data_IF_460569763186
#
_entry.id   IF_460569763186
#
_cell.length_a   1.000
_cell.length_b   1.000
_cell.length_c   1.000
_cell.angle_alpha   90.00
_cell.angle_beta   90.00
_cell.angle_gamma   90.00
#
_symmetry.space_group_name_H-M   'P 1'
#
loop_
_entity.id
_entity.type
_entity.pdbx_description
1 polymer ?
#
# COMPACT_ATOMS: atom_id res chain seq x y z
N UNK A 1 -6.95 -1.34 29.24
CA UNK A 1 -7.13 0.11 28.69
C UNK A 1 -7.23 0.34 27.56
N UNK A 2 -9.30 -0.17 26.99
CA UNK A 2 -8.75 0.84 25.32
C UNK A 2 -9.24 2.55 25.86
N UNK A 3 -9.00 3.31 25.15
CA UNK A 3 -9.50 3.80 24.94
C UNK A 3 -9.76 4.39 23.35
N UNK A 4 -11.24 4.57 23.56
CA UNK A 4 -11.84 5.06 22.05
C UNK A 4 -11.57 5.79 21.86
N UNK A 5 -10.52 6.51 20.87
CA UNK A 5 -10.13 7.76 20.51
C UNK A 5 -11.56 7.72 19.14
N UNK A 6 -12.59 8.65 19.80
CA UNK A 6 -14.12 8.70 18.74
C UNK A 6 -13.28 9.43 17.83
N UNK A 7 -13.45 9.26 16.79
CA UNK A 7 -13.19 9.95 15.58
C UNK A 7 -13.76 11.45 15.71
N UNK A 8 -13.09 12.42 15.42
CA UNK A 8 -14.06 13.68 15.30
C UNK A 8 -15.28 13.67 15.05
N UNK A 9 -16.27 14.61 15.15
CA UNK A 9 -17.99 14.69 15.02
C UNK A 9 -17.78 14.61 13.18
N UNK A 10 -16.76 15.67 12.80
CA UNK A 10 -16.17 16.38 11.59
C UNK A 10 -16.23 15.31 10.35
N UNK A 11 -15.06 14.02 10.85
CA UNK A 11 -15.47 12.26 9.90
C UNK A 11 -16.47 11.98 9.87
N UNK A 12 -17.64 12.04 10.97
CA UNK A 12 -19.00 11.55 10.68
C UNK A 12 -19.67 11.85 9.63
N UNK A 13 -19.39 12.81 8.80
CA UNK A 13 -19.87 12.88 7.70
C UNK A 13 -19.53 12.01 5.93
N UNK A 14 -18.17 11.29 6.16
CA UNK A 14 -18.08 10.62 5.84
C UNK A 14 -18.88 9.20 5.93
N UNK A 15 -19.57 8.28 5.45
CA UNK A 15 -20.65 7.93 5.14
C UNK A 15 -19.69 6.32 6.09
N UNK A 16 -19.54 6.33 7.09
CA UNK A 16 -19.02 5.14 8.03
C UNK A 16 -20.23 4.10 8.11
N UNK A 17 -20.42 2.81 7.10
CA UNK A 17 -21.40 1.64 6.95
C UNK A 17 -20.55 0.74 8.30
N UNK A 18 -20.91 0.87 9.82
CA UNK A 18 -20.61 0.12 10.73
C UNK A 18 -20.80 -1.57 9.58
N UNK A 19 -19.59 -2.01 9.48
CA UNK A 19 -19.70 -3.59 8.69
C UNK A 19 -20.29 -4.69 9.61
N UNK A 20 -21.18 -5.54 9.18
CA UNK A 20 -21.63 -7.16 9.66
C UNK A 20 -20.31 -7.46 10.50
N UNK A 21 -21.15 -8.73 11.18
CA UNK A 21 -19.75 -9.48 11.95
C UNK A 21 -18.80 -10.22 11.17
N UNK A 22 -17.63 -10.26 10.94
CA UNK A 22 -16.62 -10.62 10.28
C UNK A 22 -16.90 -11.48 9.44
N UNK A 23 -17.62 -12.74 9.78
CA UNK A 23 -17.81 -14.28 9.10
C UNK A 23 -18.72 -13.86 7.66
N UNK A 24 -19.55 -12.23 7.41
CA UNK A 24 -20.57 -12.36 6.75
C UNK A 24 -20.47 -10.40 5.44
N UNK A 25 -19.03 -10.10 5.78
CA UNK A 25 -18.95 -9.26 5.27
C UNK A 25 -18.79 -9.26 3.69
N UNK A 26 -19.36 -8.83 2.81
CA UNK A 26 -19.26 -8.36 1.33
C UNK A 26 -17.62 -8.18 1.16
N UNK A 27 -17.09 -8.85 0.00
CA UNK A 27 -15.45 -8.65 -0.29
C UNK A 27 -15.43 -7.25 -1.01
N UNK A 28 -14.57 -6.31 -0.06
CA UNK A 28 -14.35 -5.47 -0.36
C UNK A 28 -13.13 -4.83 -0.63
N UNK A 29 -11.85 -4.98 -1.45
CA UNK A 29 -10.67 -5.08 -1.82
C UNK A 29 -10.32 -3.44 -2.49
N UNK A 30 -8.95 -3.58 -2.98
CA UNK A 30 -8.64 -1.84 -3.37
C UNK A 30 -6.99 -1.99 -4.21
N UNK A 31 -7.21 -1.82 -4.90
CA UNK A 31 -5.90 -1.20 -5.78
C UNK A 31 -5.56 0.04 -5.34
N UNK A 32 -4.36 0.22 -4.78
CA UNK A 32 -3.66 0.97 -4.27
C UNK A 32 -2.11 1.40 -4.67
N UNK A 33 -2.73 2.05 -6.20
CA UNK A 33 -0.79 2.58 -6.54
C UNK A 33 -1.16 4.33 -5.82
N UNK A 34 0.40 4.12 -5.64
CA UNK A 34 1.99 5.31 -5.92
C UNK A 34 1.87 6.01 -6.93
N UNK A 35 1.45 6.82 -7.62
CA UNK A 35 2.13 7.58 -8.56
C UNK A 35 3.39 8.24 -8.37
N UNK A 36 4.61 7.64 -8.14
CA UNK A 36 5.94 8.42 -8.19
C UNK A 36 6.61 7.92 -9.35
N UNK A 37 6.12 7.40 -10.48
CA UNK A 37 6.15 6.78 -11.55
C UNK A 37 5.31 5.97 -12.74
N UNK A 38 6.06 5.79 -13.51
CA UNK A 38 5.27 4.56 -14.51
C UNK A 38 5.15 3.22 -13.86
N UNK A 39 4.16 2.43 -13.75
CA UNK A 39 3.88 1.48 -13.50
C UNK A 39 4.63 0.27 -14.37
N UNK A 40 5.74 -0.45 -12.96
CA UNK A 40 6.70 -1.75 -13.35
C UNK A 40 5.64 -2.94 -13.65
N UNK A 41 6.56 -4.32 -14.03
CA UNK A 41 5.71 -5.50 -13.94
C UNK A 41 5.55 -6.07 -12.74
N UNK A 42 6.26 -5.64 -11.57
CA UNK A 42 5.97 -5.78 -10.13
C UNK A 42 4.71 -5.43 -9.89
N UNK A 43 4.34 -4.62 -10.11
CA UNK A 43 3.30 -3.44 -9.81
C UNK A 43 1.90 -4.31 -10.47
N UNK A 44 1.94 -4.87 -11.74
CA UNK A 44 1.42 -5.18 -12.35
C UNK A 44 0.94 -6.33 -11.99
N UNK A 45 1.68 -7.47 -11.33
CA UNK A 45 1.81 -8.67 -10.84
C UNK A 45 0.68 -8.52 -9.54
N UNK A 46 1.23 -7.69 -8.52
CA UNK A 46 0.55 -7.12 -7.00
C UNK A 46 -0.89 -6.80 -7.58
N UNK A 47 -1.28 -6.04 -8.67
CA UNK A 47 -2.21 -5.74 -8.80
C UNK A 47 -3.57 -6.81 -9.47
N UNK A 48 -2.93 -7.53 -10.54
CA UNK A 48 -3.29 -8.60 -10.90
C UNK A 48 -3.46 -9.18 -9.74
N UNK A 49 -2.66 -9.64 -8.79
CA UNK A 49 -3.29 -10.73 -8.12
C UNK A 49 -4.26 -10.24 -6.85
N UNK A 50 -4.01 -8.80 -6.79
CA UNK A 50 -5.43 -8.30 -5.60
C UNK A 50 -6.65 -7.99 -6.52
N UNK A 51 -6.29 -8.06 -7.75
CA UNK A 51 -7.96 -7.95 -8.79
C UNK A 51 -8.40 -9.23 -8.75
N UNK A 52 -7.43 -10.25 -9.18
CA UNK A 52 -8.55 -12.05 -9.20
C UNK A 52 -8.49 -12.13 -7.57
N UNK A 53 -8.21 -11.87 -6.85
CA UNK A 53 -8.43 -12.21 -5.23
C UNK A 53 -9.58 -11.38 -4.81
N UNK A 54 -10.32 -10.19 -4.94
CA UNK A 54 -11.56 -9.45 -5.22
C UNK A 54 -12.41 -10.62 -5.98
N UNK A 55 -12.29 -10.27 -7.47
CA UNK A 55 -12.98 -10.21 -8.55
C UNK A 55 -13.83 -11.88 -8.39
N UNK A 56 -12.95 -13.09 -8.41
CA UNK A 56 -13.13 -14.85 -7.99
C UNK A 56 -14.08 -14.75 -6.87
N UNK A 57 -14.02 -13.56 -5.94
CA UNK A 57 -15.14 -13.77 -4.85
C UNK A 57 -16.27 -12.66 -4.98
N UNK A 58 -16.47 -12.64 -6.46
CA UNK A 58 -17.56 -11.64 -6.42
C UNK A 58 -17.69 -9.83 -5.77
N UNK A 59 -16.17 -9.78 -5.37
CA UNK A 59 -16.39 -8.42 -4.65
C UNK A 59 -16.71 -6.82 -5.06
N UNK A 60 -16.42 -6.12 -4.74
CA UNK A 60 -16.48 -4.71 -5.20
C UNK A 60 -14.84 -4.57 -5.23
N UNK A 61 -14.26 -3.55 -5.97
CA UNK A 61 -12.92 -3.23 -6.04
C UNK A 61 -12.81 -1.70 -6.36
N UNK A 62 -12.18 -1.04 -5.29
CA UNK A 62 -11.69 0.14 -5.29
C UNK A 62 -10.37 0.95 -5.75
N UNK A 63 -10.32 1.73 -6.62
CA UNK A 63 -9.20 2.25 -7.23
C UNK A 63 -8.88 3.50 -6.36
N UNK A 64 -7.88 3.73 -5.31
CA UNK A 64 -7.81 4.54 -4.61
C UNK A 64 -5.97 5.09 -5.00
N UNK A 65 -6.19 6.09 -5.53
CA UNK A 65 -4.67 6.91 -6.17
C UNK A 65 -3.57 7.37 -4.65
N UNK A 66 -2.72 6.76 -4.45
CA UNK A 66 -1.82 7.41 -2.90
C UNK A 66 -1.05 8.23 -3.65
N UNK A 67 -1.24 9.54 -3.67
CA UNK A 67 -0.78 10.42 -4.14
C UNK A 67 -0.64 11.70 -3.25
N UNK A 68 0.08 11.44 -2.19
CA UNK A 68 -0.03 11.84 -0.75
C UNK A 68 1.20 13.06 -0.44
N UNK A 69 1.98 12.64 -1.54
CA UNK A 69 3.59 12.95 -1.25
C UNK A 69 3.56 14.12 -2.56
N UNK A 70 3.81 15.15 -2.86
CA UNK A 70 3.44 16.03 -4.00
C UNK A 70 4.86 16.37 -4.26
N UNK A 71 5.61 15.82 -3.91
CA UNK A 71 7.23 15.96 -4.44
C UNK A 71 7.37 14.67 -5.38
N UNK A 72 6.85 13.43 -5.48
CA UNK A 72 6.80 12.27 -5.83
C UNK A 72 5.69 11.85 -6.91
N UNK A 73 4.30 12.48 -6.34
CA UNK A 73 3.60 12.15 -7.14
C UNK A 73 3.42 13.41 -8.29
N UNK A 74 3.05 12.78 -10.00
CA UNK A 74 2.83 13.70 -10.42
C UNK A 74 1.16 13.35 -11.68
N UNK A 75 0.61 14.07 -11.78
CA UNK A 75 -0.86 13.97 -12.24
C UNK A 75 -0.55 12.78 -13.67
N UNK A 76 0.90 12.98 -14.27
CA UNK A 76 1.13 11.87 -15.49
C UNK A 76 1.02 10.72 -15.39
N UNK A 77 1.50 10.26 -13.73
CA UNK A 77 1.86 8.86 -13.77
C UNK A 77 0.43 8.60 -13.56
N UNK A 78 -0.72 9.42 -12.65
CA UNK A 78 -1.70 8.81 -12.06
C UNK A 78 -2.61 8.70 -13.33
N UNK A 79 -2.30 9.16 -14.38
CA UNK A 79 -2.88 8.69 -15.46
C UNK A 79 -2.74 7.57 -16.52
N UNK A 80 -1.14 7.67 -16.82
CA UNK A 80 -0.77 6.38 -17.01
C UNK A 80 -1.35 4.76 -16.15
N UNK A 81 -1.18 5.13 -14.57
CA UNK A 81 -1.07 4.36 -13.74
C UNK A 81 -2.84 3.66 -14.25
N UNK A 82 -3.87 4.30 -14.70
CA UNK A 82 -5.50 4.22 -14.86
C UNK A 82 -5.58 3.84 -16.33
N UNK A 83 -5.08 4.03 -17.43
CA UNK A 83 -4.29 3.85 -18.23
C UNK A 83 -4.24 2.36 -18.75
N UNK A 84 -2.82 1.72 -18.09
CA UNK A 84 -2.11 0.58 -17.69
C UNK A 84 -2.95 -0.46 -17.33
N UNK A 85 -3.61 -0.06 -15.93
CA UNK A 85 -4.93 -0.97 -15.39
C UNK A 85 -5.67 -1.36 -16.17
N UNK A 86 -6.39 -0.21 -17.04
CA UNK A 86 -7.58 -0.32 -18.09
C UNK A 86 -7.01 -1.15 -18.93
N UNK A 87 -5.69 -1.28 -19.59
CA UNK A 87 -5.23 -2.12 -20.81
C UNK A 87 -4.76 -3.44 -20.41
N UNK A 88 -4.51 -3.74 -19.01
CA UNK A 88 -3.86 -5.18 -18.50
C UNK A 88 -5.34 -5.99 -18.44
N UNK A 89 -6.31 -5.05 -18.86
CA UNK A 89 -7.97 -5.74 -18.16
C UNK A 89 -8.12 -5.66 -16.81
N UNK A 90 -7.79 -4.69 -16.13
CA UNK A 90 -8.23 -4.74 -14.59
C UNK A 90 -9.18 -3.65 -14.54
N UNK A 91 -10.34 -4.10 -13.75
CA UNK A 91 -11.60 -2.74 -14.21
C UNK A 91 -11.28 -2.52 -12.14
N UNK A 92 -12.52 -1.75 -12.50
CA UNK A 92 -12.75 -1.22 -10.62
C UNK A 92 -13.86 -0.98 -10.47
N UNK A 93 -14.84 -0.65 -9.74
CA UNK A 93 -16.15 -0.16 -9.18
C UNK A 93 -16.35 1.37 -8.79
N UNK A 94 -15.22 1.68 -7.91
CA UNK A 94 -15.20 2.64 -7.40
C UNK A 94 -14.01 3.49 -7.43
N UNK A 95 -14.18 4.90 -7.40
CA UNK A 95 -12.42 5.77 -7.83
C UNK A 95 -12.36 6.11 -9.20
N UNK A 96 -11.14 7.34 -9.64
CA UNK A 96 -11.16 7.84 -10.88
C UNK A 96 -11.25 7.17 -11.98
N UNK A 97 -12.25 7.42 -12.56
CA UNK A 97 -12.19 7.13 -14.01
C UNK A 97 -12.95 6.17 -14.35
N UNK A 98 -14.15 5.43 -13.82
CA UNK A 98 -14.42 4.36 -13.96
C UNK A 98 -15.32 4.46 -14.96
N UNK A 99 -15.95 4.74 -15.42
CA UNK A 99 -16.70 4.55 -16.82
C UNK A 99 -16.49 6.52 -17.92
N UNK A 100 -15.47 7.06 -17.33
CA UNK A 100 -14.83 7.96 -18.28
C UNK A 100 -13.85 8.30 -19.19
N UNK A 101 -13.82 8.78 -20.29
CA UNK A 101 -12.39 9.12 -20.51
C UNK A 101 -11.64 9.72 -19.78
N UNK A 102 -9.95 8.86 -19.96
CA UNK A 102 -9.13 9.60 -19.14
C UNK A 102 -8.37 10.75 -19.86
N UNK A 103 -8.56 12.16 -19.12
CA UNK A 103 -8.23 13.65 -19.97
C UNK A 103 -6.72 13.08 -19.82
N UNK A 104 -6.68 14.04 -21.15
CA UNK A 104 -5.18 14.19 -21.14
C UNK A 104 -4.12 15.37 -20.04
N UNK A 105 -5.56 16.53 -19.96
CA UNK A 105 -5.17 17.32 -19.01
C UNK A 105 -5.86 17.34 -17.37
N UNK A 106 -5.91 18.12 -16.54
CA UNK A 106 -7.11 18.30 -15.54
C UNK A 106 -7.27 16.88 -14.88
N UNK A 107 -8.35 17.23 -13.78
CA UNK A 107 -8.72 15.65 -12.67
C UNK A 107 -9.43 15.28 -13.33
N UNK A 108 -9.17 13.68 -13.39
CA UNK A 108 -10.02 12.75 -13.53
C UNK A 108 -11.30 13.02 -12.73
N UNK A 109 -12.19 12.38 -13.41
CA UNK A 109 -13.91 12.23 -12.52
C UNK A 109 -13.82 10.83 -11.87
N UNK A 110 -14.64 11.35 -10.52
CA UNK A 110 -14.23 9.90 -9.40
C UNK A 110 -16.05 9.79 -9.39
N UNK A 111 -16.04 8.29 -9.31
CA UNK A 111 -17.20 7.67 -8.98
C UNK A 111 -17.10 6.80 -7.58
N UNK A 112 -18.43 6.94 -7.18
CA UNK A 112 -18.58 5.73 -5.98
C UNK A 112 -18.79 6.30 -4.75
N UNK A 113 -18.88 6.49 -3.62
CA UNK A 113 -19.63 6.54 -2.48
C UNK A 113 -19.23 7.14 -1.31
N UNK A 114 -17.53 6.58 -1.01
CA UNK A 114 -16.36 6.80 -0.72
C UNK A 114 -15.00 7.79 -1.24
N UNK A 115 -15.56 8.94 -2.15
CA UNK A 115 -14.55 9.75 -2.47
C UNK A 115 -14.64 10.81 -1.27
N UNK A 116 -13.17 11.52 -1.82
CA UNK A 116 -12.28 11.29 -2.86
C UNK A 116 -11.39 10.40 -2.72
N UNK A 117 -10.78 9.65 -4.01
CA UNK A 117 -10.42 8.64 -4.20
C UNK A 117 -9.14 9.10 -4.54
N UNK A 118 -8.30 10.56 -4.62
CA UNK A 118 -6.87 11.07 -4.11
C UNK A 118 -6.83 11.03 -3.11
N UNK A 119 -5.60 10.56 -2.55
CA UNK A 119 -5.10 11.02 -1.11
C UNK A 119 -4.39 12.47 -0.71
N UNK A 120 -4.52 13.12 -2.35
CA UNK A 120 -4.24 14.49 -1.88
C UNK A 120 -5.29 15.18 -1.70
N UNK A 121 -6.68 15.14 -2.08
CA UNK A 121 -7.38 15.32 -2.16
C UNK A 121 -8.18 15.44 -0.31
N UNK A 122 -7.71 14.76 0.25
CA UNK A 122 -7.72 14.10 1.57
C UNK A 122 -7.32 14.41 2.45
N UNK A 123 -6.70 15.53 2.43
CA UNK A 123 -5.51 16.16 3.28
C UNK A 123 -6.04 16.49 4.57
N UNK A 124 -7.12 17.48 4.62
CA UNK A 124 -8.16 17.75 5.78
C UNK A 124 -8.11 16.72 6.53
N UNK A 125 -8.89 15.65 6.17
CA UNK A 125 -9.30 15.13 6.62
C UNK A 125 -8.33 13.95 7.61
N UNK A 126 -7.04 14.11 7.07
CA UNK A 126 -5.56 13.11 8.10
C UNK A 126 -4.93 14.17 8.81
N UNK A 127 -5.39 15.32 8.76
CA UNK A 127 -5.47 16.85 9.75
C UNK A 127 -6.15 16.59 11.02
N UNK A 128 -7.39 16.57 10.76
CA UNK A 128 -8.27 16.66 11.86
C UNK A 128 -8.18 15.03 12.65
N UNK A 129 -7.95 14.01 11.90
CA UNK A 129 -7.72 13.14 12.29
C UNK A 129 -6.55 13.10 13.20
N UNK A 130 -5.29 13.79 13.32
CA UNK A 130 -3.50 13.89 13.99
C UNK A 130 -4.51 14.70 14.92
N UNK A 131 -5.21 15.86 14.71
CA UNK A 131 -5.14 17.32 15.67
C UNK A 131 -6.16 15.96 16.78
N UNK A 132 -7.14 14.83 16.76
CA UNK A 132 -7.67 14.59 17.46
C UNK A 132 -7.18 13.49 18.13
N UNK A 133 -5.74 12.73 17.86
CA UNK A 133 -5.27 11.99 18.00
C UNK A 133 -4.26 12.94 19.01
N UNK A 134 -3.38 14.07 18.97
CA UNK A 134 -2.73 15.10 19.70
C UNK A 134 -3.50 15.22 21.03
N UNK A 135 -4.79 15.82 20.51
CA UNK A 135 -6.01 15.93 21.58
C UNK A 135 -5.40 14.90 23.25
N UNK A 136 -6.01 13.91 22.31
CA UNK A 136 -5.56 12.43 23.22
C UNK A 136 -4.58 12.13 23.76
N UNK A 137 -3.69 12.60 23.70
CA UNK A 137 -2.27 12.28 23.84
C UNK A 137 -1.51 11.35 23.09
N UNK A 138 -2.11 11.01 21.88
CA UNK A 138 -1.71 9.53 21.09
C UNK A 138 -0.21 9.67 20.41
N UNK A 139 0.01 11.16 20.08
CA UNK A 139 0.83 11.61 19.39
C UNK A 139 2.24 12.39 20.51
N UNK A 140 3.22 12.41 19.77
CA UNK A 140 4.58 13.16 20.18
C UNK A 140 5.31 13.66 19.00
N UNK A 141 5.95 15.18 18.91
CA UNK A 141 6.98 15.49 18.47
C UNK A 141 8.01 14.82 18.56
N UNK A 142 8.54 14.35 17.31
CA UNK A 142 10.20 14.07 17.56
C UNK A 142 10.98 14.83 16.39
N UNK A 143 12.47 15.40 16.83
CA UNK A 143 12.86 15.76 16.14
C UNK A 143 13.70 15.05 15.90
N UNK A 144 14.50 13.97 15.55
CA UNK A 144 15.24 13.40 15.08
C UNK A 144 15.26 13.00 13.93
N UNK A 145 16.54 13.79 13.08
CA UNK A 145 17.33 13.46 11.75
C UNK A 145 16.94 11.83 10.96
N UNK A 146 16.80 11.38 10.05
CA UNK A 146 17.14 9.98 9.56
C UNK A 146 18.82 10.14 9.39
N UNK A 147 19.60 10.84 9.70
CA UNK A 147 20.51 10.62 9.89
C UNK A 147 21.16 10.11 11.27
N UNK A 148 20.39 10.80 12.24
CA UNK A 148 20.68 10.27 13.80
C UNK A 148 20.18 8.78 13.97
N UNK A 149 18.86 8.62 13.01
CA UNK A 149 18.30 7.64 13.22
C UNK A 149 18.96 6.51 12.98
N UNK A 150 19.69 6.84 11.65
CA UNK A 150 20.74 5.65 11.18
C UNK A 150 21.79 5.03 12.19
N UNK A 151 21.97 6.34 12.73
CA UNK A 151 23.42 5.90 13.67
C UNK A 151 23.20 5.21 14.09
N UNK A 152 22.12 5.71 15.30
CA UNK A 152 20.92 4.95 16.63
C UNK A 152 20.85 3.56 16.46
N UNK A 153 20.68 3.57 15.29
CA UNK A 153 19.91 1.65 14.77
C UNK A 153 21.43 0.99 14.28
N UNK A 154 22.51 1.38 14.39
CA UNK A 154 23.79 0.26 14.24
C UNK A 154 23.87 -0.48 13.00
N UNK A 155 22.57 -0.17 12.10
CA UNK A 155 22.78 -1.23 11.31
C UNK A 155 22.46 -0.55 9.69
N UNK A 156 23.63 -0.97 8.67
CA UNK A 156 23.92 -0.55 7.34
C UNK A 156 22.68 -0.24 6.67
N UNK A 157 21.91 -1.70 6.69
CA UNK A 157 20.87 -1.80 5.78
C UNK A 157 19.71 -1.40 6.68
N UNK A 158 18.90 -0.40 6.24
CA UNK A 158 17.46 -0.26 6.86
C UNK A 158 16.45 -0.51 5.69
N UNK A 159 15.87 -1.22 6.03
CA UNK A 159 14.93 -2.35 5.34
C UNK A 159 13.16 -1.03 4.89
N UNK A 160 12.98 -1.01 4.25
CA UNK A 160 12.02 0.12 3.48
C UNK A 160 11.10 0.20 4.81
N UNK A 161 11.19 -0.69 5.84
CA UNK A 161 10.07 -0.15 7.45
C UNK A 161 10.66 0.47 7.79
N UNK A 162 11.92 1.56 7.42
CA UNK A 162 12.84 2.47 8.65
C UNK A 162 13.36 1.74 9.60
N UNK A 163 14.85 2.86 9.74
CA UNK A 163 15.68 2.55 10.92
C UNK A 163 14.38 2.25 12.60
N UNK A 164 14.80 1.07 12.87
CA UNK A 164 13.96 1.12 14.96
C UNK A 164 14.47 2.25 15.30
N UNK A 165 12.66 2.90 15.73
CA UNK A 165 13.31 4.11 16.62
C UNK A 165 13.35 4.12 18.00
N UNK A 166 14.09 4.71 18.73
CA UNK A 166 14.56 4.26 19.98
C UNK A 166 14.03 4.74 21.14
N UNK A 167 13.10 5.67 20.89
CA UNK A 167 11.98 6.72 21.73
C UNK A 167 12.65 7.44 22.43
N UNK A 168 14.05 8.29 21.88
CA UNK A 168 14.74 9.60 21.97
C UNK A 168 13.56 10.52 22.71
N UNK A 169 12.83 10.71 21.95
CA UNK A 169 12.04 12.32 22.01
C UNK A 169 10.52 11.86 22.58
N UNK A 170 10.02 10.53 23.07
CA UNK A 170 9.11 10.14 23.48
C UNK A 170 8.61 10.83 24.73
N UNK A 171 9.57 11.09 25.51
CA UNK A 171 9.56 11.78 26.93
C UNK A 171 10.30 13.40 27.09
N UNK A 172 10.33 13.93 26.04
CA UNK A 172 10.61 15.01 26.47
C UNK A 172 9.86 16.35 26.80
N UNK A 173 10.57 17.37 27.88
CA UNK A 173 9.93 18.23 28.21
C UNK A 173 9.24 18.89 27.96
N UNK A 174 8.21 19.88 28.05
CA UNK A 174 8.04 21.46 27.29
C UNK A 174 9.36 21.98 26.63
N UNK A 175 10.05 22.21 27.68
CA UNK A 175 11.78 23.15 27.97
C UNK A 175 12.40 22.64 26.92
N UNK A 176 12.76 21.07 26.84
CA UNK A 176 13.24 20.24 25.87
C UNK A 176 13.06 20.69 24.42
N UNK A 177 11.37 20.53 24.11
CA UNK A 177 10.78 20.57 22.73
C UNK A 177 11.34 22.16 22.60
N UNK A 178 11.19 23.33 23.27
CA UNK A 178 11.11 24.17 22.90
C UNK A 178 12.88 24.96 22.41
N UNK A 179 13.54 24.19 23.31
CA UNK A 179 14.94 24.04 22.83
C UNK A 179 15.37 23.62 21.43
N UNK A 180 14.70 22.56 21.21
CA UNK A 180 14.89 22.09 19.94
C UNK A 180 13.96 22.70 18.69
N UNK A 181 12.96 23.38 18.69
CA UNK A 181 12.16 23.73 18.11
C UNK A 181 13.44 25.65 17.76
N UNK A 182 13.95 26.10 19.13
CA UNK A 182 14.85 27.32 18.46
C UNK A 182 16.10 27.14 18.01
N UNK A 183 16.50 25.50 17.97
CA UNK A 183 17.36 25.37 17.25
C UNK A 183 17.23 25.00 15.48
N UNK A 184 16.26 25.56 15.27
CA UNK A 184 15.44 25.43 13.65
C UNK A 184 15.26 23.62 13.69
N UNK A 185 14.84 22.83 14.07
CA UNK A 185 14.44 21.91 14.31
C UNK A 185 12.88 21.53 13.92
N UNK A 186 12.67 20.65 12.86
CA UNK A 186 11.10 20.53 12.75
C UNK A 186 10.75 19.18 13.26
N UNK A 187 9.89 19.20 13.97
CA UNK A 187 8.98 17.42 14.10
C UNK A 187 8.71 17.25 12.99
N UNK A 188 8.61 15.81 12.97
CA UNK A 188 7.10 14.95 12.75
C UNK A 188 7.42 14.38 13.86
N UNK A 189 5.33 14.16 13.53
CA UNK A 189 4.40 13.53 14.71
C UNK A 189 4.88 12.07 14.67
N UNK A 190 4.67 11.59 16.01
CA UNK A 190 4.92 9.67 16.11
C UNK A 190 3.63 9.37 16.80
N UNK A 191 3.17 8.25 16.76
CA UNK A 191 2.09 7.54 17.30
C UNK A 191 2.94 6.95 18.81
N UNK A 192 2.55 7.23 19.80
CA UNK A 192 2.89 6.56 21.15
C UNK A 192 2.77 5.21 21.10
N UNK A 193 3.05 4.10 20.38
CA UNK A 193 3.17 2.72 20.40
C UNK A 193 2.21 1.99 21.43
N UNK A 194 0.92 1.37 21.72
CA UNK A 194 0.65 0.60 22.80
C UNK A 194 1.64 -0.74 22.91
N UNK A 195 1.64 -1.24 24.08
CA UNK A 195 2.33 -2.15 24.22
C UNK A 195 1.12 -3.06 24.10
N UNK A 196 2.22 -4.66 23.92
CA UNK A 196 1.77 -5.90 23.66
C UNK A 196 1.85 -6.69 22.01
N UNK A 197 1.39 -7.66 21.83
CA UNK A 197 1.09 -8.35 20.24
C UNK A 197 0.15 -8.08 19.50
N UNK A 198 0.56 -8.49 18.18
CA UNK A 198 -0.51 -7.98 17.10
C UNK A 198 -0.74 -9.85 16.36
N UNK A 199 -1.48 -10.30 16.84
CA UNK A 199 -1.82 -11.39 16.11
C UNK A 199 -2.74 -11.12 14.97
N UNK A 200 -2.86 -12.01 13.72
CA UNK A 200 -3.49 -11.98 12.47
C UNK A 200 -3.51 -12.88 11.85
N UNK A 201 -4.67 -13.67 11.04
CA UNK A 201 -4.31 -14.81 10.18
C UNK A 201 -4.15 -13.95 8.68
N UNK A 202 -2.74 -14.34 8.27
CA UNK A 202 -2.77 -13.78 6.73
C UNK A 202 -3.07 -15.14 6.14
N UNK A 203 -3.77 -14.84 4.99
CA UNK A 203 -4.61 -15.05 3.93
C UNK A 203 -3.98 -16.38 3.21
N UNK A 204 -2.38 -15.67 3.04
CA UNK A 204 -1.40 -16.79 2.43
C UNK A 204 -0.08 -17.24 3.50
N UNK A 205 0.39 -16.32 4.46
CA UNK A 205 1.48 -16.84 5.11
C UNK A 205 1.24 -17.27 6.31
N UNK A 206 -0.30 -17.39 6.70
CA UNK A 206 -0.48 -18.25 8.03
C UNK A 206 -0.96 -17.13 8.98
N UNK A 207 -0.94 -17.79 10.34
CA UNK A 207 -0.49 -16.99 11.36
C UNK A 207 0.66 -16.18 11.33
N UNK A 208 0.46 -14.93 11.91
CA UNK A 208 1.25 -13.79 11.87
C UNK A 208 1.33 -13.09 13.50
N UNK A 209 2.42 -12.91 13.79
CA UNK A 209 2.63 -12.33 15.23
C UNK A 209 3.70 -11.41 15.65
N UNK A 210 3.24 -10.36 15.94
CA UNK A 210 4.09 -9.02 16.19
C UNK A 210 4.19 -8.14 17.12
N UNK A 211 5.02 -7.77 17.66
CA UNK A 211 4.92 -6.23 18.95
C UNK A 211 5.61 -5.30 17.14
N UNK A 212 5.02 -4.08 18.33
CA UNK A 212 5.23 -2.71 17.40
C UNK A 212 7.11 -2.14 17.47
N UNK A 213 7.60 -2.88 18.61
CA UNK A 213 9.11 -3.03 18.75
C UNK A 213 9.41 -3.49 17.50
N UNK A 214 9.21 -4.64 17.21
CA UNK A 214 9.64 -5.68 15.92
C UNK A 214 9.10 -5.04 14.81
N UNK A 215 8.29 -4.07 14.75
CA UNK A 215 7.96 -3.52 13.83
C UNK A 215 8.57 -2.06 13.77
N UNK A 216 9.63 -1.37 14.46
CA UNK A 216 10.41 -0.50 14.77
C UNK A 216 10.31 0.47 15.51
N UNK A 217 8.76 0.16 16.56
CA UNK A 217 8.39 0.69 17.41
C UNK A 217 7.57 1.80 17.06
N UNK A 218 7.66 3.17 17.76
CA UNK A 218 6.93 4.50 17.50
C UNK A 218 7.36 5.06 16.08
N UNK A 219 6.20 5.03 15.10
CA UNK A 219 6.34 5.53 14.17
C UNK A 219 5.21 6.47 13.31
N UNK A 220 6.25 7.20 12.20
CA UNK A 220 5.61 8.49 12.04
C UNK A 220 4.70 8.37 11.33
N UNK A 221 3.51 9.26 11.76
CA UNK A 221 2.23 9.96 11.45
C UNK A 221 2.25 11.38 10.59
N UNK A 222 2.96 11.99 10.84
CA UNK A 222 3.43 13.09 10.24
C UNK A 222 4.40 13.44 10.07
N UNK A 223 5.37 13.30 8.71
CA UNK A 223 6.82 14.01 8.37
C UNK A 223 7.20 15.19 8.85
N UNK A 224 8.39 15.56 9.01
CA UNK A 224 8.61 16.99 9.00
C UNK A 224 8.72 18.01 8.57
N UNK A 225 8.51 17.55 7.14
CA UNK A 225 7.54 18.47 6.09
C UNK A 225 6.47 18.51 5.95
N UNK A 226 5.66 18.28 6.64
CA UNK A 226 4.10 18.64 7.01
C UNK A 226 3.59 17.29 6.10
N UNK A 227 4.08 16.67 5.27
CA UNK A 227 3.30 15.08 4.96
C UNK A 227 2.72 14.32 5.57
N UNK A 228 2.16 14.00 5.24
CA UNK A 228 1.36 12.87 6.26
C UNK A 228 1.69 11.54 5.77
N UNK A 229 2.02 10.51 6.66
CA UNK A 229 2.76 9.31 6.29
C UNK A 229 1.54 8.45 5.74
N UNK A 230 2.23 7.26 5.23
CA UNK A 230 2.23 6.33 4.28
C UNK A 230 1.02 5.54 5.33
N UNK A 231 1.50 5.07 6.84
CA UNK A 231 0.66 4.21 7.92
C UNK A 231 -0.67 5.10 8.68
N UNK A 232 -1.02 6.10 8.25
CA UNK A 232 -1.71 6.77 8.92
C UNK A 232 -2.60 6.70 8.00
N UNK A 233 -2.76 7.66 6.28
CA UNK A 233 -3.21 7.43 5.42
C UNK A 233 -3.86 6.11 4.97
N UNK A 234 -2.93 5.03 4.56
CA UNK A 234 -3.79 3.75 4.15
C UNK A 234 -4.89 3.35 5.38
N UNK A 235 -4.53 3.06 6.72
CA UNK A 235 -4.95 2.73 7.50
C UNK A 235 -6.56 3.33 7.57
N UNK A 236 -6.49 4.81 7.64
CA UNK A 236 -7.43 5.65 7.43
C UNK A 236 -8.53 5.11 6.53
N UNK A 237 -8.09 5.49 5.38
CA UNK A 237 -8.78 5.51 3.91
C UNK A 237 -9.31 4.02 3.76
N UNK A 238 -8.17 3.13 3.94
CA UNK A 238 -9.16 1.64 4.31
C UNK A 238 -9.92 1.61 5.13
N UNK A 239 -10.41 2.38 6.23
CA UNK A 239 -11.17 1.60 6.89
C UNK A 239 -12.31 3.01 6.95
N UNK A 240 -12.07 4.08 6.47
CA UNK A 240 -13.09 4.95 5.93
C UNK A 240 -14.39 4.49 4.79
N UNK A 241 -13.39 4.09 3.44
CA UNK A 241 -13.92 3.46 2.28
C UNK A 241 -14.24 1.79 2.37
N UNK A 242 -14.35 0.97 3.72
CA UNK A 242 -14.87 -0.22 3.95
C UNK A 242 -14.39 -1.44 3.26
N UNK A 243 -12.81 -1.17 3.56
CA UNK A 243 -12.05 -1.88 2.82
C UNK A 243 -12.21 -3.39 3.98
N UNK A 244 -12.84 -4.80 3.47
CA UNK A 244 -12.87 -5.91 4.27
C UNK A 244 -11.77 -6.57 3.77
N UNK A 245 -11.01 -6.69 2.66
CA UNK A 245 -9.51 -7.75 2.21
C UNK A 245 -8.75 -6.27 1.57
N UNK A 246 -7.44 -6.89 2.17
CA UNK A 246 -6.17 -6.02 2.04
C UNK A 246 -5.23 -7.36 0.80
N UNK A 247 -5.23 -7.21 -0.24
CA UNK A 247 -4.13 -8.14 -0.77
C UNK A 247 -2.98 -6.93 -1.00
N UNK A 248 -1.42 -7.88 -1.11
CA UNK A 248 -0.42 -6.72 -1.57
C UNK A 248 1.11 -7.47 -0.95
N UNK A 249 1.52 -6.95 -1.44
CA UNK A 249 3.74 -7.11 -1.71
C UNK A 249 3.32 -7.51 -0.44
N UNK A 250 4.25 -8.80 -0.24
CA UNK A 250 5.02 -9.35 1.18
C UNK A 250 6.33 -8.36 2.01
N UNK A 251 6.97 -7.61 1.13
CA UNK A 251 7.33 -6.27 1.74
C UNK A 251 7.37 -5.62 2.71
N UNK A 252 5.68 -5.19 2.57
CA UNK A 252 5.00 -4.45 3.39
C UNK A 252 4.52 -5.36 4.69
N UNK A 253 4.57 -6.70 5.15
CA UNK A 253 3.92 -7.02 5.88
C UNK A 253 4.46 -6.50 7.32
N UNK A 254 5.50 -5.80 7.93
CA UNK A 254 5.33 -5.55 8.71
C UNK A 254 5.21 -3.93 9.05
N UNK A 255 4.17 -3.12 8.57
CA UNK A 255 3.15 -2.49 8.24
C UNK A 255 2.32 -2.45 8.45
N UNK A 256 1.69 -4.17 8.34
CA UNK A 256 0.62 -4.65 8.97
C UNK A 256 0.30 -3.97 10.66
N UNK A 257 1.15 -4.57 11.66
CA UNK A 257 0.64 -4.42 13.03
C UNK A 257 1.03 -2.86 13.08
N UNK A 258 1.30 -2.19 12.25
CA UNK A 258 1.07 -0.57 12.91
C UNK A 258 0.14 0.04 12.23
N UNK A 259 -0.78 -1.03 11.30
CA UNK A 259 -1.75 -0.27 10.72
C UNK A 259 -3.37 -1.18 11.27
N UNK A 260 -2.91 -2.37 12.54
CA UNK A 260 -3.83 -2.70 12.89
C UNK A 260 -3.94 -1.97 14.48
N UNK A 261 -2.82 -1.57 14.99
CA UNK A 261 -3.11 -0.53 16.30
C UNK A 261 -3.57 0.41 15.86
N UNK A 262 -3.37 1.30 14.65
CA UNK A 262 -4.55 2.17 14.24
C UNK A 262 -5.72 2.35 14.30
N UNK A 263 -6.48 1.11 13.58
CA UNK A 263 -7.97 0.49 13.27
C UNK A 263 -7.91 0.57 15.07
N UNK A 264 -6.88 -0.73 15.89
CA UNK A 264 -7.97 -0.26 17.11
C UNK A 264 -7.94 0.87 17.79
N UNK A 265 -6.83 2.24 17.56
CA UNK A 265 -7.20 3.13 18.40
C UNK A 265 -8.60 3.96 18.20
N UNK A 266 -9.01 3.55 16.96
CA UNK A 266 -10.25 4.13 16.01
C UNK A 266 -11.83 3.35 16.23
N UNK A 267 -11.21 1.98 16.88
CA UNK A 267 -12.58 1.25 17.12
C UNK A 267 -13.19 0.75 15.43
N UNK A 268 -12.23 0.48 14.52
CA UNK A 268 -12.48 0.42 13.89
C UNK A 268 -12.31 -1.39 13.23
N UNK A 269 -12.95 -2.16 12.62
CA UNK A 269 -12.32 -3.91 12.93
C UNK A 269 -11.41 -4.08 11.24
N UNK A 270 -10.42 -4.74 11.63
CA UNK A 270 -9.32 -4.82 10.79
C UNK A 270 -10.14 -5.53 9.32
N UNK A 271 -9.02 -4.97 8.23
CA UNK A 271 -9.52 -6.08 7.22
C UNK A 271 -8.94 -7.21 7.20
N UNK A 272 -9.15 -8.63 6.33
CA UNK A 272 -8.54 -9.36 6.46
C UNK A 272 -6.91 -9.39 5.14
N UNK A 273 -5.80 -9.98 5.91
CA UNK A 273 -4.95 -9.56 5.09
C UNK A 273 -4.30 -10.72 4.22
N UNK A 274 -3.66 -10.29 3.24
CA UNK A 274 -3.06 -11.19 2.10
C UNK A 274 -1.63 -11.34 1.47
N UNK A 275 -0.44 -11.06 1.49
CA UNK A 275 0.80 -11.00 2.01
C UNK A 275 1.41 -11.69 0.91
N UNK A 276 1.49 -11.57 -0.60
CA UNK A 276 1.82 -12.20 -1.73
C UNK A 276 3.22 -12.26 -2.04
N UNK A 277 3.58 -12.83 -2.62
CA UNK A 277 5.03 -13.12 -3.29
C UNK A 277 5.61 -11.80 -3.59
N UNK A 278 6.73 -10.73 -3.60
CA UNK A 278 7.10 -10.70 -4.53
C UNK A 278 7.90 -10.93 -5.74
N UNK A 279 7.85 -10.43 -7.12
CA UNK A 279 8.26 -10.48 -8.25
C UNK A 279 10.02 -9.98 -8.23
N UNK A 280 10.97 -11.01 -8.32
CA UNK A 280 12.12 -10.75 -8.75
C UNK A 280 12.84 -10.74 -10.18
N UNK A 281 13.68 -9.80 -10.46
CA UNK A 281 14.63 -10.13 -11.27
C UNK A 281 15.25 -11.28 -12.18
N UNK A 282 16.18 -11.62 -12.83
CA UNK A 282 17.04 -12.51 -12.79
C UNK A 282 17.89 -13.18 -11.98
N UNK A 283 18.87 -11.89 -11.21
CA UNK A 283 19.51 -11.54 -10.22
C UNK A 283 18.73 -12.08 -8.71
N UNK A 284 17.49 -12.29 -8.69
CA UNK A 284 17.02 -12.31 -6.92
C UNK A 284 16.67 -11.03 -6.36
N UNK A 285 16.95 -9.72 -7.64
CA UNK A 285 16.75 -8.42 -6.30
C UNK A 285 15.31 -8.44 -6.94
N UNK A 286 14.40 -6.90 -5.96
CA UNK A 286 13.39 -6.72 -6.61
C UNK A 286 12.89 -6.08 -7.18
N UNK A 287 12.34 -6.07 -8.36
CA UNK A 287 11.84 -5.65 -9.55
C UNK A 287 11.76 -3.57 -9.29
N UNK A 288 12.54 -3.00 -8.69
CA UNK A 288 12.59 -1.64 -8.99
C UNK A 288 12.78 -0.34 -9.86
N UNK A 289 12.55 0.76 -9.48
CA UNK A 289 12.07 1.99 -10.59
C UNK A 289 13.66 1.92 -11.42
N UNK A 290 14.97 1.54 -11.38
CA UNK A 290 15.73 1.44 -11.91
C UNK A 290 16.28 0.26 -12.87
N UNK A 291 14.74 -0.03 -13.06
CA UNK A 291 15.01 -1.40 -14.70
C UNK A 291 13.76 -0.31 -15.34
N UNK A 292 13.82 0.69 -15.60
CA UNK A 292 12.78 1.89 -16.35
C UNK A 292 12.35 0.70 -17.55
N UNK A 293 13.13 0.03 -18.66
CA UNK A 293 13.05 -0.16 -19.58
C UNK A 293 11.63 -1.80 -19.90
N UNK A 294 11.52 -2.08 -18.73
CA UNK A 294 10.04 -2.62 -18.05
C UNK A 294 9.23 -2.44 -17.65
N UNK A 295 8.88 -0.82 -17.72
CA UNK A 295 7.36 -0.13 -17.37
C UNK A 295 6.52 -1.18 -18.16
N UNK A 296 5.30 -1.39 -17.69
CA UNK A 296 4.31 -2.06 -18.79
C UNK A 296 3.76 -0.91 -20.19
N UNK A 297 3.85 0.55 -20.21
CA UNK A 297 3.91 1.52 -20.84
C UNK A 297 4.87 1.08 -22.16
N UNK A 298 6.09 1.09 -21.81
CA UNK A 298 7.16 0.63 -22.03
C UNK A 298 7.20 -0.28 -23.55
N UNK A 299 6.76 -1.79 -22.37
CA UNK A 299 6.21 -3.16 -23.18
C UNK A 299 5.04 -2.88 -24.12
N UNK A 300 3.85 -2.18 -23.80
CA UNK A 300 2.78 -1.84 -24.89
C UNK A 300 3.52 -0.73 -25.94
N UNK A 301 4.57 -0.02 -25.92
CA UNK A 301 5.04 0.89 -27.40
C UNK A 301 6.00 -0.29 -28.09
N UNK A 302 7.10 -1.28 -27.52
CA UNK A 302 7.47 -2.54 -28.28
C UNK A 302 6.59 -3.06 -28.97
N UNK A 303 4.79 -3.13 -28.56
CA UNK A 303 3.93 -3.82 -29.30
C UNK A 303 3.62 -5.27 -28.42
N UNK A 304 4.79 -5.48 -27.41
CA UNK A 304 3.84 -6.51 -26.43
C UNK A 304 2.45 -6.61 -25.83
N UNK A 305 1.63 -7.29 -26.21
CA UNK A 305 0.25 -7.52 -25.47
C UNK A 305 0.23 -7.36 -24.57
N UNK A 306 -1.00 -6.94 -23.86
CA UNK A 306 -1.77 -7.19 -22.34
C UNK A 306 -1.91 -8.78 -22.12
N UNK A 307 -2.12 -9.46 -23.13
CA UNK A 307 -2.51 -10.67 -22.81
C UNK A 307 -0.93 -11.87 -22.61
N UNK A 308 -0.13 -11.11 -23.49
CA UNK A 308 1.13 -11.90 -23.11
C UNK A 308 1.74 -11.45 -21.80
N UNK A 309 1.99 -10.22 -21.33
CA UNK A 309 2.45 -9.95 -19.92
C UNK A 309 1.58 -10.49 -19.05
N UNK A 310 -0.32 -10.97 -19.12
CA UNK A 310 -0.65 -11.51 -18.07
C UNK A 310 -0.83 -13.25 -18.14
N UNK A 311 -0.41 -13.91 -19.15
CA UNK A 311 0.54 -15.23 -19.63
C UNK A 311 1.80 -15.30 -18.81
N UNK A 312 2.68 -14.39 -19.07
CA UNK A 312 3.88 -14.50 -18.19
C UNK A 312 3.64 -14.29 -16.36
N UNK A 313 2.63 -13.81 -16.26
CA UNK A 313 1.89 -13.48 -14.82
C UNK A 313 1.66 -14.14 -14.25
N UNK A 314 0.33 -14.82 -14.88
CA UNK A 314 -0.39 -16.57 -14.51
C UNK A 314 0.76 -17.45 -14.26
N UNK A 315 1.36 -18.15 -15.68
CA UNK A 315 2.50 -18.86 -15.18
C UNK A 315 3.49 -18.97 -13.80
N UNK A 316 4.44 -17.72 -13.53
CA UNK A 316 5.07 -17.09 -12.21
C UNK A 316 3.82 -17.62 -11.20
N UNK A 317 2.66 -17.18 -11.15
CA UNK A 317 1.95 -17.19 -9.82
C UNK A 317 1.23 -18.62 -10.27
N UNK A 318 1.71 -19.87 -10.79
CA UNK A 318 1.09 -20.91 -10.84
C UNK A 318 -0.26 -21.28 -10.94
N UNK A 319 -0.72 -20.38 -11.60
CA UNK A 319 -2.45 -20.04 -11.72
C UNK A 319 -2.49 -21.01 -13.15
N UNK A 320 -1.21 -20.74 -14.09
CA UNK A 320 -0.82 -21.71 -15.58
C UNK A 320 -0.14 -22.72 -15.86
N UNK A 321 -0.03 -23.44 -16.71
CA UNK A 321 1.16 -24.78 -16.72
C UNK A 321 2.40 -24.00 -17.94
N UNK A 322 1.45 -23.22 -18.95
CA UNK A 322 2.21 -22.25 -19.59
C UNK A 322 1.66 -20.96 -19.43
N UNK A 323 2.07 -19.98 -20.94
CA UNK A 323 2.61 -18.55 -20.74
C UNK A 323 1.97 -18.21 -22.21
N UNK A 324 0.99 -18.97 -22.56
CA UNK A 324 0.00 -18.60 -23.37
C UNK A 324 -0.97 -17.60 -23.30
N UNK A 325 -1.20 -16.44 -24.19
CA UNK A 325 -1.51 -14.73 -23.75
C UNK A 325 -2.81 -15.31 -23.81
N UNK A 326 -3.53 -14.39 -22.61
CA UNK A 326 -5.05 -14.54 -22.22
C UNK A 326 -5.22 -13.53 -21.32
N UNK A 327 -6.59 -13.71 -21.38
CA UNK A 327 -6.98 -11.96 -20.70
C UNK A 327 -7.18 -12.11 -19.17
N UNK A 328 -7.25 -11.32 -17.98
CA UNK A 328 -6.71 -11.39 -16.80
C UNK A 328 -8.42 -12.38 -16.49
N UNK A 329 -9.27 -12.24 -16.89
CA UNK A 329 -10.94 -12.45 -16.60
C UNK A 329 -10.84 -13.66 -16.86
N UNK A 330 -10.00 -14.55 -17.61
CA UNK A 330 -10.18 -15.70 -18.14
C UNK A 330 -9.26 -16.90 -16.75
N UNK A 331 -8.99 -16.02 -15.89
CA UNK A 331 -7.76 -16.37 -14.40
C UNK A 331 -9.31 -16.61 -13.39
N UNK A 332 -10.03 -16.31 -13.48
CA UNK A 332 -11.57 -15.83 -12.07
C UNK A 332 -11.44 -17.41 -11.69
N UNK A 333 -12.29 -17.78 -12.73
CA UNK A 333 -13.06 -19.37 -12.35
C UNK A 333 -11.73 -20.43 -11.77
N UNK A 334 -11.08 -20.01 -12.33
CA UNK A 334 -9.73 -21.43 -11.11
C UNK A 334 -8.81 -20.42 -9.95
N UNK A 335 -9.33 -19.53 -10.22
CA UNK A 335 -8.14 -18.24 -9.10
C UNK A 335 -8.55 -19.34 -7.66
N UNK A 336 -7.04 -19.24 -6.55
CA UNK A 336 -7.97 -19.37 -5.36
C UNK A 336 -6.26 -18.82 -4.71
N UNK A 337 -6.77 -18.09 -3.72
CA UNK A 337 -5.36 -17.44 -2.84
C UNK A 337 -4.69 -18.17 -2.25
N UNK A 338 -4.91 -18.86 -1.91
CA UNK A 338 -4.36 -20.29 -1.09
C UNK A 338 -3.45 -20.94 -2.26
N UNK A 339 -3.74 -21.15 -3.36
CA UNK A 339 -2.44 -21.87 -4.32
C UNK A 339 -1.38 -20.92 -4.42
N UNK A 340 -1.44 -20.06 -4.50
CA UNK A 340 -0.11 -18.85 -5.00
C UNK A 340 0.94 -19.66 -4.08
N UNK A 341 2.12 -19.06 -5.22
CA UNK A 341 3.51 -19.34 -3.80
C UNK A 341 3.34 -18.46 -2.90
N UNK A 342 4.18 -18.96 -1.77
CA UNK A 342 4.19 -18.59 -0.41
C UNK A 342 5.66 -17.63 -0.53
N UNK A 343 6.87 -17.92 -1.45
CA UNK A 343 8.14 -17.38 -1.55
C UNK A 343 7.92 -16.56 -2.60
N UNK A 344 8.90 -15.79 -2.61
CA UNK A 344 8.86 -14.61 -4.00
C UNK A 344 9.79 -15.15 -5.00
N UNK A 345 8.98 -14.89 -6.04
CA UNK A 345 9.08 -15.51 -7.09
C UNK A 345 10.16 -14.88 -8.41
N UNK A 346 10.90 -15.88 -8.81
CA UNK A 346 11.98 -14.98 -9.66
C UNK A 346 11.68 -15.32 -11.32
N UNK A 347 12.06 -14.43 -11.77
CA UNK A 347 12.24 -14.05 -13.68
C UNK A 347 12.86 -15.63 -14.25
N UNK A 348 13.91 -15.61 -13.68
CA UNK A 348 14.72 -16.63 -14.01
C UNK A 348 14.19 -18.30 -14.14
N UNK A 349 13.20 -18.79 -13.11
CA UNK A 349 12.28 -19.50 -12.93
C UNK A 349 11.33 -20.07 -14.00
N UNK A 350 11.39 -18.95 -14.97
CA UNK A 350 10.70 -19.34 -16.09
C UNK A 350 11.29 -20.27 -17.20
N UNK A 351 10.59 -21.40 -17.51
CA UNK A 351 11.09 -22.68 -18.42
C UNK A 351 11.49 -22.41 -20.03
N UNK A 352 11.28 -20.99 -20.43
CA UNK A 352 11.69 -20.15 -21.53
C UNK A 352 11.40 -18.84 -21.35
N UNK A 353 11.83 -17.96 -21.43
CA UNK A 353 12.25 -16.48 -21.68
C UNK A 353 11.34 -15.87 -22.46
N UNK A 354 10.22 -15.23 -22.39
CA UNK A 354 9.76 -14.20 -23.52
C UNK A 354 11.18 -13.48 -24.08
N UNK A 355 10.86 -13.18 -25.07
CA UNK A 355 11.97 -12.30 -25.99
C UNK A 355 12.21 -10.75 -25.04
N UNK A 356 11.10 -10.35 -25.22
CA UNK A 356 10.76 -9.03 -24.25
C UNK A 356 11.55 -8.77 -23.11
N UNK A 357 10.79 -10.02 -22.47
CA UNK A 357 11.48 -10.08 -20.90
C UNK A 357 13.13 -10.78 -20.55
N UNK A 358 14.04 -11.01 -21.89
CA UNK A 358 15.27 -11.28 -21.44
C UNK A 358 16.29 -10.13 -21.22
N UNK A 359 15.94 -9.21 -20.80
CA UNK A 359 17.32 -7.82 -20.21
C UNK A 359 16.59 -8.04 -18.84
N UNK A 360 15.60 -8.33 -18.44
CA UNK A 360 15.25 -8.26 -16.50
C UNK A 360 16.32 -10.22 -16.01
N UNK A 361 16.46 -11.15 -16.97
CA UNK A 361 16.58 -12.17 -16.75
C UNK A 361 17.87 -13.17 -17.53
N UNK A 362 18.89 -11.87 -17.72
CA UNK A 362 20.40 -11.89 -17.78
C UNK A 362 20.75 -11.52 -17.19
N UNK A 363 21.97 -11.63 -16.42
CA UNK A 363 23.49 -10.73 -15.94
C UNK A 363 23.49 -9.73 -17.20
N UNK A 364 23.77 -8.43 -16.25
CA UNK A 364 24.12 -7.35 -17.11
C UNK A 364 25.84 -7.62 -17.82
#
# INVERSE_FOLDING_TARGET
MTIPCALPRSLQGYRYHPAPSASSRPVRGRLAPSPPGYMHLGNAWAFLLAWLAVRSAGGTLVLRMEDIDPQRSRPEYARALVEDLRWLGLDWDEGPAVDGAIPDEGDMAEQGPCGPYFQSARAALYDATLDAMDRAGLVYPCYCTRKELRQLAGAPHVDDAGAPYPGTCRHLSPEERRQREARGRRACLRLRCPEGRFHFQDGLLGEQSFTLEDCGGDFALRRSDGVVAYQLAVALDDALMGITQVVRGRDILTSTPRQLALLRLWGFEPPAYAHIPLLLDGQGERLAKRHQSLGVRELRRQGVAAAEIVGVLARLAGLRPDMRPLAAADLLADFRLERLPRQDVCLRDLPCVPDWLRPLCLPC
#
